data_IF_956828682356
#
_entry.id   IF_956828682356
#
_cell.length_a   1.000
_cell.length_b   1.000
_cell.length_c   1.000
_cell.angle_alpha   90.00
_cell.angle_beta   90.00
_cell.angle_gamma   90.00
#
_symmetry.space_group_name_H-M   'P 1'
#
loop_
_entity.id
_entity.type
_entity.pdbx_description
1 polymer ?
#
# COMPACT_ATOMS: atom_id res chain seq x y z
N UNK A 1 -11.50 -13.60 -16.88
CA UNK A 1 -11.18 -12.36 -17.63
C UNK A 1 -9.75 -12.57 -17.54
N UNK A 2 -8.48 -12.31 -18.38
CA UNK A 2 -7.14 -12.21 -18.49
C UNK A 2 -6.74 -11.50 -17.93
N UNK A 3 -6.33 -11.18 -17.03
CA UNK A 3 -5.21 -10.26 -16.24
C UNK A 3 -4.30 -9.23 -16.65
N UNK A 4 -4.69 -8.30 -17.78
CA UNK A 4 -4.03 -7.29 -18.24
C UNK A 4 -2.79 -6.98 -17.45
N UNK A 5 -1.39 -7.36 -17.72
CA UNK A 5 -0.28 -6.86 -16.99
C UNK A 5 -0.78 -5.24 -17.09
N UNK A 6 -0.68 -4.49 -15.99
CA UNK A 6 -0.51 -3.38 -15.70
C UNK A 6 1.03 -2.68 -15.80
N UNK A 7 0.60 -1.45 -16.40
CA UNK A 7 2.13 -0.49 -16.96
C UNK A 7 2.10 0.29 -15.35
N UNK A 8 3.34 0.14 -15.09
CA UNK A 8 3.46 1.59 -14.08
C UNK A 8 3.52 2.97 -14.29
N UNK A 9 2.98 3.53 -13.41
CA UNK A 9 3.62 5.26 -13.87
C UNK A 9 4.53 6.06 -13.16
N UNK A 10 5.52 4.98 -12.72
CA UNK A 10 6.56 5.47 -12.61
C UNK A 10 6.86 6.77 -11.72
N UNK A 11 6.05 6.61 -10.50
CA UNK A 11 5.52 8.03 -9.81
C UNK A 11 4.89 9.32 -10.31
N UNK A 12 4.25 9.48 -11.48
CA UNK A 12 4.06 10.03 -12.41
C UNK A 12 2.50 10.24 -12.10
N UNK A 13 1.40 11.05 -11.49
CA UNK A 13 0.36 11.32 -11.77
C UNK A 13 -0.97 10.86 -12.26
N UNK A 14 -1.54 10.41 -12.74
CA UNK A 14 -2.59 9.80 -13.67
C UNK A 14 -3.04 11.47 -15.10
N UNK A 15 -2.55 11.82 -14.15
CA UNK A 15 -2.97 13.87 -15.04
C UNK A 15 -1.84 14.10 -16.08
N UNK A 16 -0.13 13.23 -15.36
CA UNK A 16 0.82 13.77 -15.94
C UNK A 16 0.77 13.09 -17.12
N UNK A 17 1.18 11.46 -16.98
CA UNK A 17 0.42 10.69 -17.85
C UNK A 17 -0.54 10.86 -19.22
N UNK A 18 -1.71 11.41 -18.86
CA UNK A 18 -2.62 11.72 -20.12
C UNK A 18 -2.32 13.14 -20.67
N UNK A 19 -1.79 13.70 -19.94
CA UNK A 19 -1.49 15.36 -20.80
C UNK A 19 -0.48 14.22 -21.59
N UNK A 20 0.97 13.90 -21.32
CA UNK A 20 2.47 13.14 -21.84
C UNK A 20 1.99 12.41 -23.05
N UNK A 21 0.81 11.39 -23.02
CA UNK A 21 0.15 10.27 -23.61
C UNK A 21 -0.56 11.02 -24.82
N UNK A 22 -1.36 12.15 -24.64
CA UNK A 22 -2.64 12.34 -25.46
C UNK A 22 -4.19 11.34 -24.46
N UNK A 23 -4.02 10.51 -24.04
CA UNK A 23 -4.80 9.09 -23.48
C UNK A 23 -5.85 10.07 -22.62
N UNK A 24 -6.98 9.52 -22.66
CA UNK A 24 -7.53 10.13 -21.20
C UNK A 24 -7.30 9.52 -20.15
N UNK A 25 -8.19 10.09 -19.12
CA UNK A 25 -7.23 9.66 -17.62
C UNK A 25 -7.87 8.54 -16.69
N UNK A 26 -9.61 8.04 -17.93
CA UNK A 26 -9.95 7.01 -17.59
C UNK A 26 -9.48 5.51 -18.39
N UNK A 27 -9.00 6.13 -19.26
CA UNK A 27 -7.75 5.17 -20.01
C UNK A 27 -6.47 4.91 -18.91
N UNK A 28 -5.86 5.86 -18.89
CA UNK A 28 -4.41 5.84 -17.89
C UNK A 28 -4.92 5.04 -16.33
N UNK A 29 -6.19 5.12 -15.94
CA UNK A 29 -6.53 4.87 -14.95
C UNK A 29 -6.67 3.19 -14.53
N UNK A 30 -7.60 3.08 -15.85
CA UNK A 30 -7.52 1.44 -16.25
C UNK A 30 -6.37 0.36 -16.65
N UNK A 31 -5.54 1.17 -17.02
CA UNK A 31 -4.16 0.30 -17.21
C UNK A 31 -2.97 0.83 -16.36
N UNK A 32 -3.09 1.25 -15.16
CA UNK A 32 -1.96 1.49 -14.64
C UNK A 32 -1.95 1.67 -13.13
N UNK A 33 -3.72 1.84 -12.76
CA UNK A 33 -4.06 1.10 -11.50
C UNK A 33 -4.39 -0.13 -11.23
N UNK A 34 -3.23 -0.80 -9.98
CA UNK A 34 -3.08 -1.59 -9.15
C UNK A 34 -5.01 -2.34 -9.17
N UNK A 35 -5.22 -3.91 -9.36
CA UNK A 35 -6.35 -4.29 -8.86
C UNK A 35 -6.54 -4.30 -7.47
N UNK A 36 -7.80 -3.97 -7.18
CA UNK A 36 -8.33 -3.84 -5.95
C UNK A 36 -8.36 -4.87 -4.84
N UNK A 37 -7.77 -6.27 -5.45
CA UNK A 37 -7.50 -7.24 -4.55
C UNK A 37 -5.99 -7.20 -4.11
N UNK A 38 -4.94 -6.70 -4.81
CA UNK A 38 -3.61 -6.62 -4.78
C UNK A 38 -3.31 -5.25 -4.28
N UNK A 39 -4.09 -4.33 -3.91
CA UNK A 39 -3.82 -3.06 -2.98
C UNK A 39 -4.40 -3.75 -2.47
N UNK A 40 -5.40 -4.18 -1.43
CA UNK A 40 -5.73 -4.41 0.21
C UNK A 40 -4.85 -6.05 0.09
N UNK A 41 -4.16 -6.95 -0.83
CA UNK A 41 -3.08 -7.78 -0.31
C UNK A 41 -1.92 -6.89 0.25
N UNK A 42 -1.27 -6.10 -0.37
CA UNK A 42 -0.15 -5.01 -0.50
C UNK A 42 -0.18 -4.57 1.52
N UNK A 43 -1.80 -3.41 1.49
CA UNK A 43 -1.81 -3.32 2.64
C UNK A 43 -1.70 -4.33 3.74
N UNK A 44 -2.44 -5.39 3.48
CA UNK A 44 -2.48 -6.86 4.58
C UNK A 44 -0.98 -7.11 4.70
N UNK A 45 0.17 -7.45 3.88
CA UNK A 45 1.68 -7.48 3.90
C UNK A 45 2.05 -6.27 4.68
N UNK A 46 1.98 -5.34 5.22
CA UNK A 46 2.32 -4.38 5.45
C UNK A 46 1.65 -4.43 6.80
N UNK A 47 0.69 -4.66 7.28
CA UNK A 47 0.20 -5.17 8.59
C UNK A 47 0.59 -6.14 9.40
N UNK A 48 1.27 -7.42 8.44
CA UNK A 48 1.63 -8.29 9.09
C UNK A 48 3.23 -8.18 9.32
N UNK A 49 3.90 -7.22 8.59
CA UNK A 49 5.57 -6.91 8.35
C UNK A 49 5.59 -6.01 9.88
N UNK A 50 4.23 -5.59 10.26
CA UNK A 50 4.77 -4.16 10.91
C UNK A 50 4.40 -5.53 12.76
N UNK A 51 3.24 -6.14 13.08
CA UNK A 51 3.46 -7.16 13.79
C UNK A 51 4.37 -7.72 14.18
N UNK A 52 5.37 -8.32 12.68
CA UNK A 52 5.90 -9.49 13.20
C UNK A 52 7.44 -8.36 13.73
N UNK A 53 7.93 -7.87 13.14
CA UNK A 53 8.64 -6.38 13.71
C UNK A 53 8.58 -5.99 15.24
N UNK A 54 7.19 -6.23 15.87
CA UNK A 54 6.52 -5.66 17.12
C UNK A 54 6.53 -7.12 18.37
N UNK A 55 6.48 -8.55 17.29
CA UNK A 55 6.55 -9.45 18.47
C UNK A 55 8.45 -9.73 18.14
N UNK A 56 9.52 -8.74 17.46
CA UNK A 56 11.11 -9.10 17.53
C UNK A 56 11.25 -8.06 18.51
N UNK A 57 10.28 -7.02 19.23
CA UNK A 57 10.48 -5.86 20.32
C UNK A 57 11.11 -5.05 19.96
N UNK A 58 10.75 -4.40 18.44
CA UNK A 58 11.38 -3.11 17.56
C UNK A 58 10.08 -1.99 18.41
N UNK A 59 11.16 -1.03 18.67
CA UNK A 59 10.19 0.02 19.13
C UNK A 59 9.06 0.76 17.86
N UNK A 60 7.79 1.41 18.05
CA UNK A 60 6.96 1.96 17.26
C UNK A 60 7.73 2.64 16.18
N UNK A 61 8.85 3.31 16.26
CA UNK A 61 9.32 4.32 15.53
C UNK A 61 10.68 3.71 15.27
N UNK A 62 11.39 2.57 15.36
CA UNK A 62 12.04 1.71 14.45
C UNK A 62 11.08 1.18 13.32
N UNK A 63 10.04 0.29 13.56
CA UNK A 63 9.55 -0.24 12.70
C UNK A 63 8.93 1.06 11.87
N UNK A 64 8.73 2.14 12.55
CA UNK A 64 8.32 2.89 10.75
C UNK A 64 9.64 3.71 10.24
N UNK A 65 10.30 3.75 10.66
CA UNK A 65 11.62 3.92 9.84
C UNK A 65 12.25 2.69 8.86
N UNK A 66 12.21 1.65 9.77
CA UNK A 66 12.12 0.19 8.29
C UNK A 66 11.47 0.35 7.20
N UNK A 67 9.79 0.27 7.85
CA UNK A 67 8.69 -0.35 6.86
C UNK A 67 8.82 1.27 5.87
N UNK A 68 8.82 2.33 6.07
CA UNK A 68 9.00 4.10 5.69
C UNK A 68 7.61 4.63 5.57
N UNK A 69 7.11 4.27 6.96
CA UNK A 69 5.69 4.69 6.85
C UNK A 69 5.77 6.34 8.03
N UNK A 70 4.51 6.29 8.39
CA UNK A 70 4.70 7.41 9.77
C UNK A 70 4.36 6.56 10.99
N UNK A 71 4.62 7.19 12.29
CA UNK A 71 4.55 6.46 13.38
C UNK A 71 3.26 6.55 13.96
N UNK A 72 2.44 7.23 13.56
CA UNK A 72 1.26 7.22 13.50
C UNK A 72 0.03 6.15 12.69
N UNK A 73 0.23 6.00 11.54
CA UNK A 73 0.22 4.42 10.65
C UNK A 73 0.52 2.82 11.45
N UNK A 74 1.96 3.12 12.29
CA UNK A 74 2.43 2.04 13.21
C UNK A 74 1.39 1.43 14.86
N UNK A 75 1.39 2.84 14.68
CA UNK A 75 0.09 2.84 16.37
C UNK A 75 -1.24 2.41 15.60
N UNK A 76 -1.69 2.49 14.59
CA UNK A 76 -3.08 1.91 14.24
C UNK A 76 -2.97 0.75 14.17
N UNK A 77 -2.06 0.19 13.44
CA UNK A 77 -2.25 -1.54 12.89
C UNK A 77 -1.88 -2.00 14.01
N UNK A 78 -0.66 -1.58 14.86
CA UNK A 78 -0.78 -2.49 16.39
C UNK A 78 -1.91 -2.67 17.08
N UNK A 79 -3.36 -1.48 17.21
CA UNK A 79 -4.07 -1.39 17.98
C UNK A 79 -5.23 -1.90 16.58
N UNK A 80 -5.14 -1.72 15.68
CA UNK A 80 -6.33 -3.14 14.67
C UNK A 80 -6.14 -4.65 15.17
N UNK A 81 -4.65 -4.81 15.55
CA UNK A 81 -4.49 -6.18 16.06
C UNK A 81 -4.92 -6.54 17.09
N UNK A 82 -4.65 -5.69 18.36
CA UNK A 82 -4.98 -5.62 19.77
C UNK A 82 -6.19 -6.49 19.82
N UNK A 83 -7.18 -5.46 19.36
CA UNK A 83 -8.75 -5.52 18.92
C UNK A 83 -8.98 -6.72 17.86
N UNK A 84 -8.77 -7.33 17.13
CA UNK A 84 -8.55 -8.14 16.69
C UNK A 84 -8.50 -9.58 17.76
N UNK A 85 -7.29 -9.11 18.57
CA UNK A 85 -7.31 -10.56 19.21
C UNK A 85 -8.45 -11.01 20.13
N UNK A 86 -9.06 -9.41 21.09
CA UNK A 86 -9.86 -9.49 21.64
C UNK A 86 -11.36 -10.21 21.81
N UNK A 87 -11.35 -9.79 20.27
CA UNK A 87 -12.54 -10.25 19.58
C UNK A 87 -12.75 -11.44 19.44
#
# INVERSE_FOLDING_TARGET
MTKRTRIPRNGKTIREVAEGTGLSTATIERWTSAPREDYLAQANEKRVRVQELRAKGLSMRAIAAEIGCSVGLVHRYVKEVEEKKTA
#
